data_IF_380695540617
#
_entry.id   IF_380695540617
#
_cell.length_a   1.000
_cell.length_b   1.000
_cell.length_c   1.000
_cell.angle_alpha   90.00
_cell.angle_beta   90.00
_cell.angle_gamma   90.00
#
_symmetry.space_group_name_H-M   'P 1'
#
loop_
_entity.id
_entity.type
_entity.pdbx_description
1 polymer ?
#
# COMPACT_ATOMS: atom_id res chain seq x y z
N UNK A 1 39.94 5.50 4.05
CA UNK A 1 38.89 5.26 3.51
C UNK A 1 37.77 4.77 4.12
N UNK A 2 37.32 6.23 4.79
CA UNK A 2 36.12 6.55 5.55
C UNK A 2 34.82 6.08 5.32
N UNK A 3 34.49 5.21 5.57
CA UNK A 3 32.77 4.31 5.59
C UNK A 3 31.88 5.50 6.39
N UNK A 4 31.16 6.09 5.77
CA UNK A 4 29.73 6.95 6.69
C UNK A 4 28.60 5.90 6.23
N UNK A 5 28.19 5.99 6.96
CA UNK A 5 26.80 4.93 7.21
C UNK A 5 25.79 5.24 7.43
N UNK A 6 24.36 5.35 6.65
CA UNK A 6 23.49 5.75 6.54
C UNK A 6 22.60 5.99 6.43
N UNK A 7 21.34 6.37 7.41
CA UNK A 7 20.18 5.50 8.19
C UNK A 7 18.64 6.45 7.21
N UNK A 8 17.97 5.81 6.51
CA UNK A 8 17.16 6.34 6.23
C UNK A 8 15.39 6.07 6.91
N UNK A 9 14.99 7.65 6.48
CA UNK A 9 13.76 7.88 7.21
C UNK A 9 12.43 8.45 6.35
N UNK A 10 11.34 8.20 5.90
CA UNK A 10 10.47 8.75 5.00
C UNK A 10 9.73 10.02 5.23
N UNK A 11 9.94 11.22 4.42
CA UNK A 11 9.84 12.64 5.58
C UNK A 11 8.00 13.12 5.21
N UNK A 12 7.33 12.38 4.69
CA UNK A 12 6.26 12.30 4.43
C UNK A 12 5.25 11.54 4.32
N UNK A 13 4.61 10.88 6.04
CA UNK A 13 3.85 9.54 5.33
C UNK A 13 2.62 10.78 5.80
N UNK A 14 1.51 10.04 4.23
CA UNK A 14 0.12 10.31 4.89
C UNK A 14 -0.42 10.32 6.84
N UNK A 15 -1.48 11.51 7.00
CA UNK A 15 -1.94 10.66 8.48
C UNK A 15 -2.31 9.48 8.58
N UNK A 16 -2.19 8.70 9.23
CA UNK A 16 -2.89 7.51 9.48
C UNK A 16 -4.23 7.63 9.74
N UNK A 17 -4.79 8.01 9.16
CA UNK A 17 -6.53 7.33 9.86
C UNK A 17 -7.11 6.30 9.77
N UNK A 18 -7.72 5.91 10.67
CA UNK A 18 -8.18 4.78 11.07
C UNK A 18 -8.75 4.24 9.89
N UNK A 19 -9.38 4.66 8.84
CA UNK A 19 -10.01 4.89 7.28
C UNK A 19 -9.01 4.48 6.59
N UNK A 20 -7.78 4.43 6.61
CA UNK A 20 -6.55 5.00 5.43
C UNK A 20 -5.67 3.04 5.74
N UNK A 21 -6.40 2.73 4.64
CA UNK A 21 -5.78 0.86 4.97
C UNK A 21 -4.48 1.18 3.72
N UNK A 22 -3.42 1.53 4.13
CA UNK A 22 -2.00 2.01 3.41
C UNK A 22 -1.37 0.84 3.57
N UNK A 23 -0.78 0.22 2.84
CA UNK A 23 0.16 -0.95 2.81
C UNK A 23 1.80 -0.56 2.16
N UNK A 24 2.32 -0.27 2.85
CA UNK A 24 4.07 -0.10 2.08
C UNK A 24 4.51 -1.31 1.46
N UNK A 25 4.72 -1.52 0.34
CA UNK A 25 5.89 -2.62 -0.09
C UNK A 25 7.40 -1.90 -0.56
N UNK A 26 7.88 -3.39 0.28
CA UNK A 26 9.59 -2.82 0.32
C UNK A 26 10.25 -4.00 -0.88
N UNK A 27 11.17 -3.47 -1.20
CA UNK A 27 12.01 -4.58 -2.13
C UNK A 27 11.91 -5.62 -1.73
N UNK A 28 12.14 -5.68 -0.63
CA UNK A 28 12.41 -7.09 0.54
C UNK A 28 10.84 -7.96 0.29
N UNK A 29 9.38 -7.06 0.04
CA UNK A 29 8.48 -7.97 0.83
C UNK A 29 8.37 -9.12 -0.51
N UNK A 30 7.96 -10.26 0.32
CA UNK A 30 7.70 -11.23 -0.74
C UNK A 30 6.31 -11.36 -1.53
N UNK A 31 6.15 -11.36 -2.70
CA UNK A 31 4.98 -10.61 -3.94
C UNK A 31 3.65 -11.46 -2.77
N UNK A 32 3.79 -12.28 -2.75
CA UNK A 32 2.24 -13.18 -2.50
C UNK A 32 2.10 -12.63 -0.86
N UNK A 33 3.28 -12.31 -0.07
CA UNK A 33 2.71 -11.17 1.24
C UNK A 33 2.06 -10.40 0.93
N UNK A 34 2.48 -9.37 -0.37
CA UNK A 34 1.26 -7.96 -0.59
C UNK A 34 0.22 -8.30 -0.77
N UNK A 35 0.28 -9.18 -1.64
CA UNK A 35 -1.22 -9.99 -2.33
C UNK A 35 -2.07 -10.44 -1.32
N UNK A 36 -1.57 -11.13 -0.22
CA UNK A 36 -2.52 -11.60 0.84
C UNK A 36 -2.63 -10.08 1.98
N UNK A 37 -1.98 -9.59 2.03
CA UNK A 37 -2.38 -8.48 3.11
C UNK A 37 -3.17 -7.66 2.49
N UNK A 38 -3.20 -7.40 1.22
CA UNK A 38 -4.06 -6.69 0.56
C UNK A 38 -5.84 -7.14 0.70
N UNK A 39 -5.89 -8.61 0.22
CA UNK A 39 -6.41 -9.61 0.20
C UNK A 39 -7.37 -9.52 1.38
N UNK A 40 -6.46 -9.78 2.89
CA UNK A 40 -7.00 -9.49 4.42
C UNK A 40 -7.82 -8.06 4.27
N UNK A 41 -7.07 -6.54 4.15
CA UNK A 41 -7.47 -6.21 4.09
C UNK A 41 -8.93 -5.47 3.64
N UNK A 42 -9.46 -5.66 2.24
CA UNK A 42 -10.61 -6.14 1.29
C UNK A 42 -11.25 -6.76 2.24
N UNK A 43 -10.72 -7.71 2.64
CA UNK A 43 -12.04 -8.92 3.73
C UNK A 43 -12.55 -8.65 4.82
N UNK A 44 -11.57 -7.41 5.14
CA UNK A 44 -11.85 -7.30 6.90
C UNK A 44 -13.23 -6.11 6.77
N UNK A 45 -12.97 -5.43 5.30
CA UNK A 45 -14.31 -4.34 5.19
C UNK A 45 -15.19 -4.95 4.99
N UNK A 46 -15.52 -5.79 3.97
CA UNK A 46 -16.86 -6.60 4.40
C UNK A 46 -17.17 -6.81 5.36
N UNK A 47 -16.80 -7.61 6.01
CA UNK A 47 -17.13 -8.15 7.78
C UNK A 47 -17.48 -6.60 8.27
N UNK A 48 -16.92 -5.51 8.40
CA UNK A 48 -17.17 -4.55 8.82
C UNK A 48 -18.94 -3.83 8.41
N UNK A 49 -19.02 -4.28 7.17
CA UNK A 49 -20.28 -3.68 6.76
C UNK A 49 -21.73 -5.07 6.91
N UNK A 50 -21.63 -5.58 7.34
CA UNK A 50 -22.88 -6.76 7.67
C UNK A 50 -23.06 -7.62 5.93
N UNK A 51 -22.17 -7.45 5.38
CA UNK A 51 -22.47 -7.95 3.89
C UNK A 51 -21.86 -9.45 4.45
N UNK A 52 -23.09 -10.22 4.20
CA UNK A 52 -23.10 -11.75 3.92
C UNK A 52 -22.13 -12.39 5.23
N UNK A 53 -22.65 -13.95 5.65
CA UNK A 53 -22.59 -14.49 6.69
C UNK A 53 -21.58 -14.92 6.62
N UNK A 54 -20.97 -15.24 7.85
CA UNK A 54 -19.50 -15.27 9.02
C UNK A 54 -19.11 -16.79 8.02
N UNK A 55 -19.61 -17.53 7.28
CA UNK A 55 -18.54 -18.41 6.30
C UNK A 55 -19.08 -17.99 4.47
N UNK A 56 -18.94 -17.30 4.72
CA UNK A 56 -19.51 -16.84 2.79
C UNK A 56 -18.24 -16.78 2.56
N UNK A 57 -17.80 -17.58 1.01
CA UNK A 57 -16.42 -16.99 0.58
C UNK A 57 -16.46 -15.59 -0.04
N UNK A 58 -15.22 -14.87 -0.38
CA UNK A 58 -14.99 -13.13 -0.67
C UNK A 58 -16.17 -13.38 -2.11
N UNK A 59 -16.01 -14.19 -2.95
CA UNK A 59 -16.81 -14.05 -4.41
C UNK A 59 -18.47 -13.89 -3.80
N UNK A 60 -19.22 -14.52 -2.79
CA UNK A 60 -20.59 -14.99 -2.68
C UNK A 60 -20.19 -13.46 -1.88
N UNK A 61 -19.48 -12.52 -1.33
CA UNK A 61 -19.66 -11.71 -0.46
C UNK A 61 -20.21 -10.41 -1.24
N UNK A 62 -19.17 -10.47 -2.24
CA UNK A 62 -18.96 -9.58 -3.42
C UNK A 62 -20.56 -9.48 -4.25
N UNK A 63 -20.69 -10.89 -4.58
CA UNK A 63 -21.95 -10.92 -5.32
C UNK A 63 -23.30 -10.14 -4.47
N UNK A 64 -22.89 -10.60 -2.84
CA UNK A 64 -24.15 -10.35 -2.15
C UNK A 64 -24.04 -8.29 -2.19
N UNK A 65 -23.15 -8.19 -2.04
CA UNK A 65 -23.02 -6.76 -2.26
C UNK A 65 -23.73 -5.62 -3.67
N UNK A 66 -23.57 -6.56 -4.64
CA UNK A 66 -24.29 -6.24 -5.93
C UNK A 66 -25.58 -5.98 -5.87
N UNK A 67 -26.41 -7.36 -5.29
CA UNK A 67 -27.68 -7.46 -4.91
C UNK A 67 -28.12 -6.27 -4.17
N UNK A 68 -27.37 -5.87 -3.06
CA UNK A 68 -27.78 -4.98 -2.12
C UNK A 68 -28.29 -3.71 -2.78
N UNK A 69 -27.55 -3.38 -3.93
CA UNK A 69 -28.00 -2.47 -4.46
C UNK A 69 -27.39 -1.18 -4.21
N UNK A 70 -25.79 -1.25 -4.31
CA UNK A 70 -24.73 -0.31 -3.99
C UNK A 70 -24.68 0.66 -3.08
N UNK A 71 -25.62 0.52 -1.98
CA UNK A 71 -25.76 1.69 -0.85
C UNK A 71 -24.39 1.83 -0.50
N UNK A 72 -23.53 3.52 -0.22
CA UNK A 72 -22.56 3.58 0.14
C UNK A 72 -21.62 3.10 1.27
N UNK A 73 -21.74 1.88 0.86
CA UNK A 73 -20.46 1.17 1.91
C UNK A 73 -18.88 1.84 1.35
N UNK A 74 -18.31 2.49 2.26
CA UNK A 74 -17.56 2.92 2.37
C UNK A 74 -16.41 2.20 2.03
N UNK A 75 -16.11 2.25 0.75
CA UNK A 75 -15.84 0.76 -0.20
C UNK A 75 -14.30 0.82 -0.08
N UNK A 76 -14.28 0.28 0.86
CA UNK A 76 -12.61 0.11 1.63
C UNK A 76 -11.25 -0.27 0.79
N UNK A 77 -10.83 0.96 0.15
CA UNK A 77 -9.92 1.29 -0.75
C UNK A 77 -8.60 0.60 0.04
N UNK A 78 -7.74 -0.39 -0.64
CA UNK A 78 -6.78 -0.69 0.01
C UNK A 78 -5.56 0.18 -0.99
N UNK A 79 -4.88 0.72 -0.24
CA UNK A 79 -3.63 1.47 -0.98
C UNK A 79 -2.44 1.33 -0.55
N UNK A 80 -1.92 0.48 -1.59
CA UNK A 80 0.10 -0.06 -2.09
C UNK A 80 0.63 1.29 -2.42
N UNK A 81 1.48 1.21 -1.24
CA UNK A 81 2.37 2.02 -1.93
C UNK A 81 3.80 1.83 -2.08
N UNK A 82 4.37 1.76 -3.11
CA UNK A 82 6.03 1.51 -3.64
C UNK A 82 6.90 2.70 -3.91
N UNK A 83 8.23 2.60 -3.88
CA UNK A 83 8.96 3.51 -3.92
C UNK A 83 10.59 2.86 -4.49
N UNK A 84 10.95 3.67 -5.36
CA UNK A 84 12.20 3.19 -6.11
C UNK A 84 12.09 1.39 -6.71
N UNK A 85 13.26 0.78 -6.29
CA UNK A 85 13.06 -0.89 -6.57
C UNK A 85 11.71 -1.22 -5.95
N UNK A 86 11.33 -0.91 -5.03
CA UNK A 86 9.04 -1.03 -5.05
C UNK A 86 8.76 -1.43 -6.32
N UNK A 87 8.87 -0.15 -6.56
CA UNK A 87 7.51 0.01 -7.93
C UNK A 87 7.00 -1.12 -8.51
N UNK A 88 8.44 -2.11 -9.40
CA UNK A 88 7.87 -2.98 -10.29
C UNK A 88 7.51 -3.58 -9.46
N UNK A 89 7.27 -4.27 -8.20
CA UNK A 89 6.67 -4.77 -7.49
C UNK A 89 5.53 -4.63 -7.15
N UNK A 90 4.97 -3.25 -6.88
CA UNK A 90 4.07 -3.12 -6.58
C UNK A 90 2.92 -2.58 -8.08
N UNK A 91 3.73 -2.46 -8.89
CA UNK A 91 3.04 -2.80 -10.34
C UNK A 91 2.38 -4.21 -10.96
N UNK A 92 3.11 -4.97 -10.28
CA UNK A 92 3.09 -6.11 -10.52
C UNK A 92 1.71 -7.03 -9.26
N UNK A 93 1.50 -6.24 -8.25
CA UNK A 93 0.65 -6.64 -7.37
C UNK A 93 -0.60 -6.42 -7.82
N UNK A 94 -0.74 -5.34 -8.61
CA UNK A 94 -1.77 -3.79 -9.48
C UNK A 94 -2.11 -4.98 -10.31
N UNK A 95 -1.25 -5.61 -11.49
CA UNK A 95 -2.01 -6.26 -12.30
C UNK A 95 -2.28 -7.62 -11.82
N UNK A 96 -1.78 -8.13 -10.89
CA UNK A 96 -2.18 -9.52 -10.45
C UNK A 96 -3.93 -9.19 -9.96
N UNK A 97 -4.30 -8.08 -9.10
CA UNK A 97 -5.68 -8.17 -9.02
C UNK A 97 -6.76 -7.56 -10.02
N UNK A 98 -6.16 -6.80 -11.06
CA UNK A 98 -6.49 -6.71 -12.80
C UNK A 98 -6.82 -7.97 -12.86
N UNK A 99 -5.94 -9.12 -13.16
CA UNK A 99 -6.35 -10.74 -13.66
C UNK A 99 -7.29 -11.27 -12.63
N UNK A 100 -7.53 -10.94 -11.73
CA UNK A 100 -9.08 -11.24 -10.67
C UNK A 100 -10.07 -11.42 -10.79
N UNK A 101 -10.23 -9.86 -11.57
CA UNK A 101 -11.64 -9.78 -11.97
C UNK A 101 -12.40 -9.16 -11.23
N UNK A 102 -12.22 -9.32 -9.82
CA UNK A 102 -13.12 -9.05 -8.37
C UNK A 102 -12.72 -7.21 -7.87
N UNK A 103 -11.93 -6.68 -8.32
CA UNK A 103 -11.37 -5.89 -7.96
C UNK A 103 -11.48 -4.92 -9.10
N UNK A 104 -11.37 -3.47 -8.60
CA UNK A 104 -11.46 -1.90 -9.71
C UNK A 104 -9.28 -1.76 -9.23
N UNK A 105 -8.74 -1.68 -9.93
CA UNK A 105 -7.64 -0.75 -9.69
C UNK A 105 -7.25 0.30 -10.10
N UNK A 106 -6.90 1.51 -9.40
CA UNK A 106 -6.50 2.58 -10.16
C UNK A 106 -4.97 3.00 -9.73
N UNK A 107 -3.90 3.55 -10.57
CA UNK A 107 -2.65 3.91 -10.46
C UNK A 107 -2.56 5.24 -10.16
N UNK A 108 -1.30 5.77 -9.26
CA UNK A 108 -1.20 7.20 -9.09
C UNK A 108 0.64 7.24 -9.27
N UNK A 109 1.17 8.45 -10.15
CA UNK A 109 2.39 8.34 -9.61
C UNK A 109 2.56 9.83 -8.58
N UNK A 110 4.11 9.89 -8.15
CA UNK A 110 3.92 10.78 -7.60
C UNK A 110 5.65 10.88 -6.65
N UNK A 111 5.62 11.51 -5.94
CA UNK A 111 7.25 11.61 -5.51
C UNK A 111 7.47 12.16 -4.04
N UNK A 112 7.86 11.51 -3.21
CA UNK A 112 8.20 11.67 -1.77
C UNK A 112 9.25 11.72 -1.39
N UNK A 113 10.13 12.58 -0.26
CA UNK A 113 10.87 12.93 -0.02
C UNK A 113 11.59 11.78 1.16
N UNK A 114 12.78 11.78 1.22
CA UNK A 114 13.67 10.64 1.80
C UNK A 114 14.17 11.63 2.69
N UNK A 115 14.89 11.67 4.46
CA UNK A 115 15.80 11.83 4.53
C UNK A 115 17.32 11.30 5.00
N UNK A 116 18.33 11.37 4.41
CA UNK A 116 19.00 10.39 4.95
C UNK A 116 20.02 11.51 5.85
N UNK A 117 20.23 10.46 7.09
CA UNK A 117 21.06 10.86 8.13
C UNK A 117 22.28 10.48 7.53
N UNK A 118 23.43 11.33 7.72
CA UNK A 118 25.05 11.01 7.05
C UNK A 118 25.89 11.13 8.52
N UNK A 119 26.45 10.12 9.06
CA UNK A 119 26.99 9.84 10.20
C UNK A 119 28.62 10.34 9.59
N UNK A 120 29.31 11.44 9.68
CA UNK A 120 30.68 11.42 9.15
C UNK A 120 31.44 10.90 10.35
N UNK A 121 32.46 10.28 10.26
CA UNK A 121 33.78 10.03 11.21
C UNK A 121 34.53 11.13 11.41
N UNK A 122 34.53 12.20 12.18
CA UNK A 122 34.98 13.61 12.75
C UNK A 122 34.38 13.93 13.49
N UNK A 123 34.98 15.07 14.09
CA UNK A 123 34.55 16.14 15.37
C UNK A 123 33.62 17.21 14.55
N UNK A 124 32.59 16.63 13.20
CA UNK A 124 31.98 17.77 12.60
C UNK A 124 30.12 17.04 12.60
N UNK A 125 29.59 17.67 12.68
CA UNK A 125 27.46 17.76 12.99
C UNK A 125 27.16 16.76 12.41
N UNK A 126 26.23 16.41 12.46
CA UNK A 126 25.42 15.46 11.56
C UNK A 126 24.88 16.22 10.91
N UNK A 127 25.05 15.91 9.19
CA UNK A 127 24.39 16.85 8.67
C UNK A 127 23.17 15.37 7.54
N UNK A 128 21.96 16.09 7.63
CA UNK A 128 20.72 15.33 7.12
C UNK A 128 20.72 15.82 5.79
N UNK A 129 20.68 14.78 4.91
CA UNK A 129 20.36 15.10 3.12
C UNK A 129 19.31 14.97 3.08
N UNK A 130 18.00 15.45 2.19
CA UNK A 130 16.46 15.51 1.46
C UNK A 130 16.98 15.01 -0.19
N UNK A 131 16.35 13.74 -0.25
CA UNK A 131 16.35 13.21 -1.43
C UNK A 131 14.81 13.14 -1.92
N UNK A 132 14.57 13.38 -2.93
CA UNK A 132 13.28 13.14 -3.86
C UNK A 132 13.17 11.54 -4.30
N UNK A 133 12.51 11.05 -4.29
CA UNK A 133 11.90 9.23 -4.65
C UNK A 133 10.95 9.56 -5.61
N UNK A 134 10.70 8.96 -6.60
CA UNK A 134 9.78 8.45 -7.22
C UNK A 134 8.79 7.31 -6.56
N UNK A 135 7.23 7.57 -6.54
CA UNK A 135 6.45 6.24 -5.83
C UNK A 135 5.36 6.61 -7.02
N UNK A 136 4.89 5.09 -6.63
CA UNK A 136 3.94 4.71 -7.36
C UNK A 136 2.51 4.36 -6.05
N UNK A 137 1.10 4.82 -6.54
CA UNK A 137 0.23 4.45 -5.74
C UNK A 137 -0.73 3.69 -6.14
N UNK A 138 -1.08 2.45 -5.76
CA UNK A 138 -2.08 1.65 -6.21
C UNK A 138 -3.35 1.34 -5.30
N UNK A 139 -4.63 1.95 -5.78
CA UNK A 139 -5.82 2.13 -4.95
C UNK A 139 -6.46 0.82 -5.61
N UNK A 140 -6.82 -0.28 -4.73
CA UNK A 140 -7.49 -1.61 -4.76
C UNK A 140 -8.89 -1.10 -4.30
N UNK A 141 -10.12 -1.24 -5.12
CA UNK A 141 -11.11 -1.62 -4.52
C UNK A 141 -12.53 -2.71 -5.17
N UNK A 142 -12.95 -2.95 -4.51
CA UNK A 142 -14.13 -4.34 -4.66
C UNK A 142 -15.36 -3.78 -5.76
N UNK A 143 -15.34 -4.71 -6.44
CA UNK A 143 -16.56 -4.21 -7.58
C UNK A 143 -17.62 -4.43 -7.51
#
# INVERSE_FOLDING_TARGET
MTSSKANKTSSSRPPASSKSRIIYVSSKTPFMAAVKRARKQLDASLRTTGAAPKYASLHQRVEALKRTGGGDADSAVVTLMGTGRAIEKTLAVAGWFEQEGDCDVELKTGTVGAIDDVVVNGDEEDESRLRKLSCLEVSIKLK
#
